data_IF_322282269953
#
_entry.id   IF_322282269953
#
_cell.length_a   1.000
_cell.length_b   1.000
_cell.length_c   1.000
_cell.angle_alpha   90.00
_cell.angle_beta   90.00
_cell.angle_gamma   90.00
#
_symmetry.space_group_name_H-M   'P 1'
#
loop_
_entity.id
_entity.type
_entity.pdbx_description
1 polymer ?
#
# COMPACT_ATOMS: atom_id res chain seq x y z
N UNK A 1 -0.11 5.36 -15.37
CA UNK A 1 0.77 4.92 -14.17
C UNK A 1 -0.30 3.85 -13.27
N UNK A 2 -0.46 2.65 -12.99
CA UNK A 2 -0.99 1.81 -12.58
C UNK A 2 -0.83 1.76 -11.18
N UNK A 3 -2.54 1.15 -10.12
CA UNK A 3 -3.03 1.51 -8.86
C UNK A 3 -1.76 0.53 -8.31
N UNK A 4 -1.64 -0.55 -9.14
CA UNK A 4 -0.61 -1.14 -8.12
C UNK A 4 1.22 -0.83 -7.94
N UNK A 5 1.20 -0.14 -9.29
CA UNK A 5 2.77 0.88 -9.13
C UNK A 5 2.82 2.11 -8.18
N UNK A 6 1.84 2.83 -8.16
CA UNK A 6 1.70 3.48 -7.26
C UNK A 6 1.21 3.57 -6.05
N UNK A 7 0.91 2.33 -5.43
CA UNK A 7 0.48 1.32 -4.20
C UNK A 7 1.62 1.66 -3.65
N UNK A 8 2.97 0.48 -4.71
CA UNK A 8 4.08 0.15 -4.62
C UNK A 8 5.04 1.34 -3.42
N UNK A 9 5.02 2.37 -4.83
CA UNK A 9 5.48 3.55 -4.46
C UNK A 9 5.47 4.39 -3.35
N UNK A 10 4.38 4.37 -2.93
CA UNK A 10 3.88 4.72 -1.55
C UNK A 10 4.30 4.04 -0.12
N UNK A 11 3.93 2.44 -0.34
CA UNK A 11 4.80 2.07 0.67
C UNK A 11 6.23 1.72 0.53
N UNK A 12 6.80 2.01 -0.58
CA UNK A 12 8.23 2.28 -0.25
C UNK A 12 8.86 3.35 -0.13
N UNK A 13 7.80 4.82 0.06
CA UNK A 13 8.38 6.38 0.47
C UNK A 13 7.89 5.78 1.96
N UNK A 14 7.05 5.57 2.52
CA UNK A 14 6.28 5.22 3.80
C UNK A 14 7.42 4.69 4.51
N UNK A 15 8.57 3.24 4.10
CA UNK A 15 9.34 2.40 4.72
C UNK A 15 10.22 3.82 4.93
N UNK A 16 10.98 4.01 3.51
CA UNK A 16 11.95 5.19 3.91
C UNK A 16 11.85 6.02 4.84
N UNK A 17 10.75 6.74 4.75
CA UNK A 17 10.60 7.64 5.90
C UNK A 17 10.44 6.82 7.34
N UNK A 18 10.75 5.86 7.70
CA UNK A 18 10.70 5.37 8.92
C UNK A 18 9.64 5.44 9.65
N UNK A 19 8.05 6.04 9.26
CA UNK A 19 6.93 6.31 9.53
C UNK A 19 6.13 5.36 10.05
N UNK A 20 6.24 4.31 9.35
CA UNK A 20 5.62 2.89 9.65
C UNK A 20 6.21 2.11 8.86
N UNK A 21 6.00 0.48 10.21
CA UNK A 21 6.54 -0.64 9.09
C UNK A 21 5.80 -1.20 8.09
N UNK A 22 6.31 -2.06 7.09
CA UNK A 22 5.80 -2.00 6.06
C UNK A 22 4.43 -3.14 6.65
N UNK A 23 4.32 -3.34 7.66
CA UNK A 23 2.86 -4.28 7.86
C UNK A 23 1.59 -3.52 8.35
N UNK A 24 2.02 -1.89 8.45
CA UNK A 24 0.83 -1.10 9.12
C UNK A 24 0.41 0.00 8.14
N UNK A 25 0.75 -0.05 7.03
CA UNK A 25 -0.22 0.25 6.02
C UNK A 25 -1.04 -0.18 5.74
N UNK A 26 -2.38 0.34 6.20
CA UNK A 26 -3.76 -0.19 5.92
C UNK A 26 -4.16 0.38 4.42
N UNK A 27 -5.37 -0.58 4.03
CA UNK A 27 -5.59 0.42 3.63
C UNK A 27 -6.55 1.69 3.51
N UNK A 28 -7.28 1.76 4.49
CA UNK A 28 -8.01 3.04 5.16
C UNK A 28 -7.03 3.94 5.51
N UNK A 29 -5.45 3.57 5.73
CA UNK A 29 -4.57 5.07 5.77
C UNK A 29 -4.61 5.26 4.45
N UNK A 30 -4.04 4.57 3.07
CA UNK A 30 -3.77 4.67 1.92
C UNK A 30 -5.07 5.89 1.22
N UNK A 31 -6.14 5.47 1.84
CA UNK A 31 -7.82 6.21 1.27
C UNK A 31 -7.73 7.26 1.79
N UNK A 32 -7.52 7.52 2.99
CA UNK A 32 -7.33 8.53 3.80
C UNK A 32 -6.05 9.90 3.45
N UNK A 33 -4.89 9.42 3.16
CA UNK A 33 -4.07 9.86 2.56
C UNK A 33 -3.94 10.66 1.44
N UNK A 34 -4.96 9.55 0.67
CA UNK A 34 -4.90 9.87 -1.15
C UNK A 34 -6.33 10.91 -1.07
N UNK A 35 -7.21 11.29 0.08
CA UNK A 35 -8.40 12.14 -0.17
C UNK A 35 -9.34 11.23 -0.49
N UNK A 36 -9.58 10.12 -0.64
CA UNK A 36 -10.42 9.20 -1.12
C UNK A 36 -10.71 9.28 -2.52
N UNK A 37 -9.61 9.87 -2.81
CA UNK A 37 -10.19 9.79 -4.72
C UNK A 37 -10.22 7.94 -5.47
N UNK A 38 -9.51 7.48 -4.67
CA UNK A 38 -9.51 5.88 -4.96
C UNK A 38 -10.14 5.60 -4.08
N UNK A 39 -11.44 4.07 -4.47
CA UNK A 39 -11.89 3.71 -3.65
C UNK A 39 -11.40 2.60 -2.80
N UNK A 40 -11.69 2.20 -1.86
CA UNK A 40 -11.05 1.35 -0.90
C UNK A 40 -10.82 -0.02 -1.07
N UNK A 41 -11.71 -0.44 -2.08
CA UNK A 41 -11.81 -2.20 -2.62
C UNK A 41 -10.62 -2.15 -3.13
N UNK A 42 -10.35 -1.13 -4.25
CA UNK A 42 -9.16 -1.17 -5.55
C UNK A 42 -7.69 -0.89 -4.36
N UNK A 43 -8.10 -0.33 -3.69
CA UNK A 43 -6.87 -0.17 -2.52
C UNK A 43 -6.58 -1.52 -2.07
N UNK A 44 -7.51 -2.21 -1.13
CA UNK A 44 -6.97 -3.63 -0.28
C UNK A 44 -6.94 -4.67 -1.54
N UNK A 45 -7.46 -4.89 -3.02
CA UNK A 45 -7.01 -5.46 -3.79
C UNK A 45 -5.39 -5.20 -4.33
N UNK A 46 -5.17 -4.22 -4.40
CA UNK A 46 -3.66 -3.48 -4.97
C UNK A 46 -2.98 -4.03 -4.05
N UNK A 47 -3.05 -3.49 -2.59
CA UNK A 47 -2.31 -4.10 -1.58
C UNK A 47 -1.88 -5.34 -1.41
N UNK A 48 -3.05 -6.51 -0.85
CA UNK A 48 -2.87 -8.18 -1.23
C UNK A 48 -1.77 -8.35 -2.44
N UNK A 49 -2.31 -7.55 -3.54
CA UNK A 49 -0.96 -7.66 -4.46
C UNK A 49 0.24 -7.85 -4.60
N UNK A 50 0.74 -6.53 -3.24
CA UNK A 50 1.97 -6.32 -2.91
C UNK A 50 2.20 -7.52 -1.89
N UNK A 51 1.60 -7.89 -1.00
CA UNK A 51 1.65 -9.28 0.24
C UNK A 51 2.10 -10.09 -0.07
N UNK A 52 1.12 -10.59 -1.10
CA UNK A 52 1.47 -11.79 -1.61
C UNK A 52 3.26 -12.18 -2.41
N UNK A 53 3.83 -11.42 -2.67
CA UNK A 53 4.60 -11.02 -3.58
C UNK A 53 6.31 -11.18 -1.94
N UNK A 54 5.71 -10.85 -0.68
CA UNK A 54 6.30 -10.37 0.39
C UNK A 54 6.36 -12.26 1.28
N UNK A 55 4.81 -12.47 1.49
CA UNK A 55 5.29 -14.48 2.12
C UNK A 55 6.19 -14.60 1.68
N UNK A 56 7.18 -15.01 0.66
CA UNK A 56 8.04 -15.88 0.05
C UNK A 56 9.29 -15.47 1.09
N UNK A 57 9.51 -15.23 2.18
CA UNK A 57 10.40 -15.21 3.06
C UNK A 57 9.92 -15.85 4.38
N UNK A 58 10.35 -17.67 3.63
CA UNK A 58 10.92 -18.38 4.39
C UNK A 58 12.49 -18.46 5.43
#
# INVERSE_FOLDING_TARGET
MDLNTRIKLFIDNEARSCSMDFGCVTPEYVYRMWGGKVPLNEIEQALKFQDSRFMIRD
#
